data_IF_969912352008
#
_entry.id   IF_969912352008
#
_cell.length_a   1.000
_cell.length_b   1.000
_cell.length_c   1.000
_cell.angle_alpha   90.00
_cell.angle_beta   90.00
_cell.angle_gamma   90.00
#
_symmetry.space_group_name_H-M   'P 1'
#
loop_
_entity.id
_entity.type
_entity.pdbx_description
1 polymer ?
#
# COMPACT_ATOMS: atom_id res chain seq x y z
N UNK A 1 -76.72 29.42 51.18
CA UNK A 1 -76.79 28.31 49.93
C UNK A 1 -75.96 28.88 48.84
N UNK A 2 -74.66 28.48 49.27
CA UNK A 2 -73.53 29.00 48.11
C UNK A 2 -73.21 28.02 47.38
N UNK A 3 -73.19 27.87 45.89
CA UNK A 3 -72.73 26.69 45.19
C UNK A 3 -70.81 26.99 44.95
N UNK A 4 -69.90 26.37 45.47
CA UNK A 4 -68.87 26.76 44.48
C UNK A 4 -69.24 25.90 43.43
N UNK A 5 -68.27 27.09 42.56
CA UNK A 5 -67.85 26.37 41.10
C UNK A 5 -65.98 26.09 41.53
N UNK A 6 -66.11 25.34 41.08
CA UNK A 6 -64.60 24.38 40.96
C UNK A 6 -64.24 24.30 39.83
N UNK A 7 -63.20 25.40 39.67
CA UNK A 7 -62.37 25.62 37.85
C UNK A 7 -61.18 24.49 37.95
N UNK A 8 -61.66 23.80 37.45
CA UNK A 8 -60.38 22.70 37.15
C UNK A 8 -59.66 23.45 36.02
N UNK A 9 -58.75 23.51 36.35
CA UNK A 9 -57.07 24.00 35.47
C UNK A 9 -56.65 22.66 34.85
N UNK A 10 -56.89 22.59 33.84
CA UNK A 10 -56.51 21.39 33.21
C UNK A 10 -54.87 22.49 32.84
N UNK A 11 -53.62 21.74 33.37
CA UNK A 11 -52.61 22.70 33.11
C UNK A 11 -51.71 21.47 31.99
N UNK A 12 -52.04 21.65 30.47
CA UNK A 12 -51.28 21.32 29.01
C UNK A 12 -49.83 21.53 29.27
N UNK A 13 -48.98 20.77 29.65
CA UNK A 13 -47.80 20.64 30.01
C UNK A 13 -47.49 20.19 28.31
N UNK A 14 -47.15 21.34 27.12
CA UNK A 14 -46.55 20.49 26.25
C UNK A 14 -45.41 20.41 26.74
N UNK A 15 -44.77 19.30 26.36
CA UNK A 15 -43.29 18.09 26.29
C UNK A 15 -42.83 18.67 25.16
N UNK A 16 -41.95 19.74 25.70
CA UNK A 16 -41.05 19.95 24.22
C UNK A 16 -40.35 18.97 24.30
N UNK A 17 -39.88 18.34 23.58
CA UNK A 17 -38.80 17.07 23.33
C UNK A 17 -37.47 17.67 22.35
N UNK A 18 -36.90 17.42 23.05
CA UNK A 18 -35.42 18.68 22.41
C UNK A 18 -35.57 17.16 21.18
N UNK A 19 -35.55 17.97 19.83
CA UNK A 19 -35.42 17.06 18.64
C UNK A 19 -34.00 17.11 18.51
N UNK A 20 -33.39 15.83 19.25
CA UNK A 20 -31.60 15.66 19.69
C UNK A 20 -31.56 15.32 17.98
N UNK A 21 -31.26 16.85 17.18
CA UNK A 21 -30.11 16.11 15.72
C UNK A 21 -29.42 15.25 16.14
N UNK A 22 -29.12 14.07 15.87
CA UNK A 22 -28.02 13.38 15.78
C UNK A 22 -26.88 14.09 14.87
N UNK A 23 -25.71 14.23 15.38
CA UNK A 23 -25.17 14.95 14.84
C UNK A 23 -24.16 13.87 14.03
N UNK A 24 -24.24 13.33 12.48
CA UNK A 24 -23.44 12.82 11.91
C UNK A 24 -22.18 12.55 12.24
N UNK A 25 -21.35 11.51 12.76
CA UNK A 25 -20.11 10.81 12.70
C UNK A 25 -19.80 10.73 11.98
N UNK A 26 -19.11 11.96 10.56
CA UNK A 26 -18.43 11.62 9.65
C UNK A 26 -16.65 11.32 10.39
N UNK A 27 -15.85 10.24 9.46
CA UNK A 27 -14.62 10.22 9.78
C UNK A 27 -14.10 10.26 7.74
N UNK A 28 -12.54 10.78 7.96
CA UNK A 28 -11.86 10.39 6.38
C UNK A 28 -10.52 9.77 6.98
N UNK A 29 -10.23 8.98 6.14
CA UNK A 29 -8.88 8.38 6.16
C UNK A 29 -8.04 9.01 4.52
N UNK A 30 -7.04 9.17 4.66
CA UNK A 30 -5.84 9.58 3.94
C UNK A 30 -5.65 7.98 3.02
N UNK A 31 -5.60 7.27 2.25
CA UNK A 31 -5.66 6.44 1.26
C UNK A 31 -3.85 6.31 1.51
N UNK A 32 -3.44 7.25 0.70
CA UNK A 32 -2.39 7.27 0.14
C UNK A 32 -1.25 7.56 0.94
N UNK A 33 -1.17 8.52 2.08
CA UNK A 33 -0.60 8.40 3.39
C UNK A 33 -0.78 7.13 4.00
N UNK A 34 -2.07 6.04 4.13
CA UNK A 34 -2.26 4.98 4.89
C UNK A 34 -1.26 4.32 4.24
N UNK A 35 -0.99 4.21 2.47
CA UNK A 35 -0.33 3.05 2.12
C UNK A 35 1.22 3.03 2.43
N UNK A 36 1.72 4.67 2.54
CA UNK A 36 3.15 4.89 2.48
C UNK A 36 3.96 4.68 3.76
N UNK A 37 2.81 5.05 4.76
CA UNK A 37 3.32 4.96 6.36
C UNK A 37 2.73 3.98 7.12
N UNK A 38 1.83 3.05 6.59
CA UNK A 38 1.43 1.63 6.91
C UNK A 38 3.49 0.66 7.53
N UNK A 39 3.10 0.39 8.66
CA UNK A 39 4.80 -0.45 8.92
C UNK A 39 4.08 -1.80 8.55
N UNK A 40 3.03 -2.61 7.71
CA UNK A 40 3.03 -3.45 7.02
C UNK A 40 4.14 -3.26 5.52
N UNK A 41 3.48 -1.56 5.00
CA UNK A 41 4.51 -1.58 3.72
C UNK A 41 5.97 -1.48 4.04
N UNK A 42 6.62 -1.26 4.93
CA UNK A 42 7.39 -1.60 4.97
C UNK A 42 8.48 -2.68 4.95
N UNK A 43 7.48 -3.82 5.94
CA UNK A 43 7.79 -4.86 5.59
C UNK A 43 7.85 -5.63 4.82
N UNK A 44 6.68 -5.65 4.01
CA UNK A 44 6.52 -5.97 2.38
C UNK A 44 7.71 -5.76 1.74
N UNK A 45 8.13 -4.47 1.77
CA UNK A 45 9.42 -3.59 0.67
C UNK A 45 10.46 -4.82 1.76
N UNK A 46 10.69 -4.42 2.52
CA UNK A 46 11.74 -5.72 3.05
C UNK A 46 11.38 -6.89 2.84
N UNK A 47 10.32 -7.70 2.91
CA UNK A 47 10.42 -9.34 1.86
C UNK A 47 10.68 -9.55 0.68
N UNK A 48 9.74 -8.36 -0.08
CA UNK A 48 10.45 -8.07 -1.95
C UNK A 48 11.84 -8.12 -2.02
N UNK A 49 12.81 -6.99 -1.45
CA UNK A 49 13.64 -7.05 -1.37
C UNK A 49 14.70 -8.07 -1.06
N UNK A 50 14.66 -8.79 -0.10
CA UNK A 50 15.21 -10.78 0.06
C UNK A 50 14.79 -11.68 -0.32
N UNK A 51 13.59 -11.82 -1.16
CA UNK A 51 13.13 -12.95 -2.09
C UNK A 51 13.62 -11.96 -3.56
N UNK A 52 14.11 -10.86 -3.93
CA UNK A 52 14.63 -10.51 -5.22
C UNK A 52 16.09 -10.01 -5.24
N UNK A 53 16.47 -10.68 -3.97
CA UNK A 53 18.17 -10.47 -4.23
C UNK A 53 19.04 -11.35 -4.89
N UNK A 54 18.62 -12.71 -5.02
CA UNK A 54 19.18 -13.43 -5.48
C UNK A 54 19.19 -12.91 -7.15
N UNK A 55 18.17 -12.86 -7.52
CA UNK A 55 17.85 -12.52 -9.03
C UNK A 55 18.62 -11.32 -9.63
N UNK A 56 18.78 -10.21 -8.54
CA UNK A 56 19.52 -9.02 -8.70
C UNK A 56 20.62 -9.12 -8.92
N UNK A 57 21.37 -10.27 -7.87
CA UNK A 57 22.91 -10.92 -8.37
C UNK A 57 23.49 -11.13 -9.42
N UNK A 58 22.34 -12.31 -9.92
CA UNK A 58 22.36 -12.94 -11.06
C UNK A 58 22.06 -12.23 -12.58
N UNK A 59 21.69 -11.22 -12.39
CA UNK A 59 21.68 -9.93 -13.43
C UNK A 59 22.98 -9.21 -13.28
N UNK A 60 23.64 -9.10 -12.12
CA UNK A 60 24.69 -8.40 -12.13
C UNK A 60 26.03 -9.22 -12.75
N UNK A 61 25.69 -10.45 -12.14
CA UNK A 61 26.88 -11.41 -12.90
C UNK A 61 26.78 -11.72 -14.27
N UNK A 62 25.49 -11.59 -15.04
CA UNK A 62 25.74 -11.42 -16.01
C UNK A 62 26.10 -10.46 -17.15
N UNK A 63 25.72 -9.57 -16.49
CA UNK A 63 26.33 -7.91 -16.77
C UNK A 63 27.46 -7.82 -16.44
N UNK A 64 28.21 -8.57 -16.00
CA UNK A 64 29.91 -8.48 -15.58
C UNK A 64 30.22 -9.63 -16.70
N UNK A 65 29.25 -10.84 -16.87
CA UNK A 65 29.77 -11.51 -17.93
C UNK A 65 30.29 -11.04 -19.72
N UNK A 66 29.13 -10.15 -19.88
CA UNK A 66 28.88 -9.29 -20.77
C UNK A 66 30.47 -8.53 -21.15
N UNK A 67 30.84 -7.36 -19.76
CA UNK A 67 31.76 -6.73 -19.86
C UNK A 67 33.36 -7.21 -19.91
N UNK A 68 33.53 -8.31 -18.85
CA UNK A 68 34.56 -8.97 -19.52
C UNK A 68 34.61 -10.11 -21.14
N UNK A 69 33.73 -10.20 -21.66
CA UNK A 69 33.92 -10.76 -23.26
C UNK A 69 34.24 -9.27 -23.65
N UNK A 70 33.33 -8.11 -23.68
CA UNK A 70 33.84 -6.76 -24.35
C UNK A 70 35.10 -6.42 -24.31
N UNK A 71 35.44 -6.60 -23.19
CA UNK A 71 36.87 -6.06 -22.92
C UNK A 71 38.58 -6.99 -23.65
N UNK A 72 37.71 -8.25 -23.40
CA UNK A 72 37.93 -9.59 -24.13
C UNK A 72 38.48 -9.25 -25.50
N UNK A 73 37.69 -8.98 -26.31
CA UNK A 73 37.37 -8.90 -27.66
C UNK A 73 38.21 -7.73 -27.72
N UNK A 74 38.18 -6.16 -26.97
CA UNK A 74 38.95 -5.36 -27.02
C UNK A 74 40.59 -5.40 -26.74
N UNK A 75 40.57 -6.26 -26.33
CA UNK A 75 42.37 -5.94 -25.45
C UNK A 75 43.16 -6.58 -26.10
N UNK A 76 42.23 -7.58 -26.78
CA UNK A 76 43.14 -8.92 -27.37
C UNK A 76 42.96 -8.82 -29.28
N UNK A 77 42.25 -7.88 -29.44
CA UNK A 77 41.62 -8.15 -31.10
C UNK A 77 43.03 -8.36 -31.89
N UNK A 78 44.19 -8.01 -31.42
CA UNK A 78 45.18 -8.46 -32.55
C UNK A 78 46.03 -9.44 -32.48
N UNK A 79 45.94 -10.65 -31.05
CA UNK A 79 46.51 -11.67 -30.57
C UNK A 79 45.34 -13.06 -30.92
N UNK A 80 44.16 -12.62 -31.03
CA UNK A 80 43.24 -13.97 -31.52
C UNK A 80 43.44 -14.58 -32.53
N UNK A 81 42.53 -15.75 -32.27
CA UNK A 81 42.45 -16.49 -34.01
C UNK A 81 40.98 -15.90 -34.37
N UNK A 82 40.81 -16.07 -35.79
CA UNK A 82 39.45 -15.40 -36.09
C UNK A 82 38.31 -16.42 -35.74
N UNK A 83 38.78 -17.93 -35.53
CA UNK A 83 37.64 -18.54 -34.76
C UNK A 83 37.23 -18.26 -33.31
N UNK A 84 38.28 -17.87 -32.53
CA UNK A 84 38.73 -17.53 -31.48
C UNK A 84 37.77 -16.27 -30.99
N UNK A 85 37.59 -15.36 -31.90
CA UNK A 85 36.85 -13.79 -31.88
C UNK A 85 35.14 -14.16 -31.87
N UNK A 86 35.01 -14.62 -33.13
CA UNK A 86 33.70 -15.86 -33.86
C UNK A 86 33.31 -16.33 -32.28
N UNK A 87 33.69 -17.41 -31.51
CA UNK A 87 33.36 -17.74 -30.31
C UNK A 87 32.89 -16.56 -29.43
N UNK A 88 34.14 -16.17 -28.61
CA UNK A 88 33.24 -14.95 -27.65
C UNK A 88 32.40 -14.09 -28.38
N UNK A 89 32.27 -13.71 -29.49
CA UNK A 89 31.29 -13.20 -29.86
C UNK A 89 29.72 -13.62 -30.13
N UNK A 90 29.85 -14.80 -30.27
CA UNK A 90 28.52 -16.01 -30.01
C UNK A 90 28.01 -16.03 -28.79
N UNK A 91 29.18 -16.49 -27.66
CA UNK A 91 28.97 -16.38 -26.21
C UNK A 91 28.51 -15.04 -25.52
N UNK A 92 28.72 -13.85 -25.94
CA UNK A 92 28.32 -12.69 -25.67
C UNK A 92 26.83 -12.13 -26.42
N UNK A 93 26.81 -12.77 -27.39
CA UNK A 93 25.26 -12.51 -28.17
C UNK A 93 24.08 -13.26 -27.04
N UNK A 94 24.74 -14.90 -26.64
CA UNK A 94 24.01 -15.35 -25.86
C UNK A 94 23.74 -14.92 -24.59
N UNK A 95 24.66 -14.27 -23.94
CA UNK A 95 24.68 -13.72 -22.50
C UNK A 95 23.73 -12.89 -22.55
N UNK A 96 23.75 -11.69 -23.60
CA UNK A 96 22.86 -10.64 -24.16
C UNK A 96 21.69 -11.11 -23.77
N UNK A 97 21.32 -11.93 -24.42
CA UNK A 97 19.67 -12.52 -24.54
C UNK A 97 19.36 -12.51 -23.72
N UNK A 98 20.35 -13.29 -22.50
CA UNK A 98 19.93 -14.05 -21.25
C UNK A 98 19.85 -13.05 -20.37
N UNK A 99 20.40 -12.10 -20.22
CA UNK A 99 20.44 -11.20 -19.80
C UNK A 99 18.91 -10.18 -20.09
N UNK A 100 18.80 -10.07 -21.23
CA UNK A 100 17.42 -9.72 -21.46
C UNK A 100 15.93 -10.24 -21.05
N UNK A 101 15.86 -11.32 -21.27
CA UNK A 101 15.10 -12.36 -20.75
C UNK A 101 15.20 -12.43 -19.02
N UNK A 102 16.52 -12.47 -18.51
CA UNK A 102 16.10 -12.75 -17.13
C UNK A 102 15.78 -11.13 -16.35
N UNK A 103 16.52 -10.05 -16.66
CA UNK A 103 15.11 -8.51 -16.75
C UNK A 103 14.22 -8.69 -16.76
N UNK A 104 13.52 -8.84 -18.26
CA UNK A 104 12.13 -8.91 -18.41
C UNK A 104 11.56 -9.81 -17.15
N UNK A 105 11.85 -10.92 -16.88
CA UNK A 105 11.20 -12.08 -16.33
C UNK A 105 11.33 -11.00 -13.95
N UNK A 106 12.73 -10.71 -14.26
CA UNK A 106 12.43 -9.87 -12.72
C UNK A 106 11.68 -9.09 -12.76
N UNK A 107 11.60 -7.69 -13.81
CA UNK A 107 10.58 -6.79 -13.74
C UNK A 107 9.30 -7.19 -13.43
N UNK A 108 8.61 -8.06 -14.40
CA UNK A 108 7.45 -8.54 -14.22
C UNK A 108 6.85 -9.34 -13.01
N UNK A 109 7.73 -9.99 -12.30
CA UNK A 109 7.58 -10.84 -11.24
C UNK A 109 7.53 -9.93 -9.55
N UNK A 110 8.67 -8.67 -10.28
CA UNK A 110 8.51 -7.76 -8.55
C UNK A 110 7.29 -7.00 -8.96
N UNK A 111 6.96 -6.61 -10.24
CA UNK A 111 5.94 -5.61 -10.35
C UNK A 111 4.21 -7.09 -9.93
N UNK A 112 4.18 -7.62 -9.90
CA UNK A 112 3.51 -8.91 -9.77
C UNK A 112 2.98 -8.83 -8.38
N UNK A 113 4.74 -9.35 -7.64
CA UNK A 113 4.54 -9.26 -6.56
C UNK A 113 4.33 -8.58 -5.43
N UNK A 114 4.64 -7.13 -5.99
CA UNK A 114 4.52 -5.95 -5.47
C UNK A 114 2.98 -5.25 -5.52
N UNK A 115 2.42 -5.64 -6.63
CA UNK A 115 0.78 -5.55 -6.44
C UNK A 115 -0.09 -6.61 -5.36
N UNK A 116 0.51 -7.59 -5.32
CA UNK A 116 0.03 -8.40 -4.32
C UNK A 116 -0.18 -7.70 -2.90
N UNK A 117 1.14 -7.56 -2.73
CA UNK A 117 1.40 -6.95 -1.21
C UNK A 117 0.68 -5.86 -1.08
N UNK A 118 0.75 -5.46 -1.68
CA UNK A 118 -0.17 -3.98 -1.76
C UNK A 118 -1.45 -4.21 -1.42
N UNK A 119 -1.90 -5.54 -2.37
CA UNK A 119 -3.49 -5.38 -2.31
C UNK A 119 -3.86 -6.15 -0.73
N UNK A 120 -2.78 -7.05 -0.61
CA UNK A 120 -3.18 -7.50 1.09
C UNK A 120 -3.28 -6.40 2.05
N UNK A 121 -2.38 -4.92 1.84
CA UNK A 121 -2.32 -3.99 2.90
C UNK A 121 -3.72 -3.59 2.78
N UNK A 122 -4.33 -3.30 1.48
CA UNK A 122 -5.73 -2.62 1.20
C UNK A 122 -6.44 -3.54 1.97
N UNK A 123 -6.77 -4.66 2.05
CA UNK A 123 -7.55 -5.89 2.35
C UNK A 123 -7.66 -5.51 4.23
N UNK A 124 -6.28 -5.24 4.74
CA UNK A 124 -5.91 -4.98 6.17
C UNK A 124 -6.70 -3.53 6.24
N UNK A 125 -6.04 -2.66 5.74
CA UNK A 125 -6.58 -1.44 6.10
C UNK A 125 -7.79 -1.31 6.01
N UNK A 126 -8.85 -2.05 5.38
CA UNK A 126 -10.49 -1.72 4.83
C UNK A 126 -10.94 -2.36 6.21
N UNK A 127 -10.38 -3.23 6.51
CA UNK A 127 -10.96 -4.17 8.09
C UNK A 127 -11.11 -3.82 9.09
N UNK A 128 -9.43 -2.92 9.22
CA UNK A 128 -9.59 -1.89 10.22
C UNK A 128 -10.04 -0.80 10.48
N UNK A 129 -10.54 -0.23 8.88
CA UNK A 129 -11.38 0.81 9.34
C UNK A 129 -12.55 0.42 9.68
N UNK A 130 -13.39 -0.52 9.23
CA UNK A 130 -14.12 -1.21 9.73
C UNK A 130 -14.66 -1.28 10.79
N UNK A 131 -13.70 -2.27 12.08
CA UNK A 131 -13.76 -2.11 12.91
C UNK A 131 -13.58 -0.58 13.67
N UNK A 132 -12.97 0.30 13.40
CA UNK A 132 -12.70 1.97 13.81
C UNK A 132 -14.24 1.81 13.85
N UNK A 133 -14.77 2.36 12.77
CA UNK A 133 -16.19 2.47 12.16
C UNK A 133 -17.35 1.74 12.97
N UNK A 134 -17.15 0.67 13.73
CA UNK A 134 -17.92 0.06 14.90
C UNK A 134 -18.17 0.14 16.12
N UNK A 135 -16.15 0.16 16.28
CA UNK A 135 -16.05 0.12 18.03
C UNK A 135 -16.47 1.93 18.21
N UNK A 136 -16.39 2.71 17.48
CA UNK A 136 -16.26 4.36 17.92
C UNK A 136 -17.50 4.93 16.97
N UNK A 137 -18.25 4.01 16.76
CA UNK A 137 -19.64 4.28 16.56
C UNK A 137 -19.92 5.61 14.94
N UNK A 138 -18.51 5.58 14.31
CA UNK A 138 -19.11 6.48 13.09
C UNK A 138 -20.33 6.38 12.40
N UNK A 139 -21.23 6.99 11.59
CA UNK A 139 -21.60 6.89 10.85
C UNK A 139 -21.68 6.81 9.50
N UNK A 140 -19.92 7.62 8.79
CA UNK A 140 -19.86 7.05 7.92
C UNK A 140 -18.18 7.43 7.88
N UNK A 141 -17.21 6.52 7.27
CA UNK A 141 -15.62 7.16 7.09
C UNK A 141 -15.14 6.50 5.61
N UNK A 142 -14.90 7.88 4.87
CA UNK A 142 -14.56 8.49 3.48
C UNK A 142 -12.96 7.68 3.40
N UNK A 143 -13.03 7.05 2.58
CA UNK A 143 -11.50 6.69 2.33
C UNK A 143 -11.00 6.44 1.29
N UNK A 144 -11.38 6.97 -0.12
CA UNK A 144 -10.78 7.09 -1.49
C UNK A 144 -11.79 8.41 -2.10
N UNK A 145 -11.20 9.45 -2.83
CA UNK A 145 -11.75 9.75 -4.25
C UNK A 145 -12.44 11.04 -3.76
N UNK A 146 -11.58 11.59 -2.26
CA UNK A 146 -12.09 12.93 -1.17
C UNK A 146 -10.88 13.83 -1.82
N UNK A 147 -11.62 14.78 -2.29
CA UNK A 147 -10.48 16.11 -2.84
C UNK A 147 -9.97 17.17 -1.94
N UNK A 148 -11.02 16.85 -0.59
CA UNK A 148 -11.09 17.90 0.59
C UNK A 148 -11.40 17.29 2.01
N UNK A 149 -10.89 17.17 2.82
CA UNK A 149 -10.87 17.01 4.20
C UNK A 149 -10.84 18.06 5.22
N UNK A 150 -11.19 18.32 6.01
CA UNK A 150 -10.47 19.11 7.39
C UNK A 150 -9.70 18.35 8.49
N UNK A 151 -8.67 18.69 9.86
CA UNK A 151 -8.14 17.62 10.36
C UNK A 151 -8.89 17.57 11.15
N UNK A 152 -10.15 17.68 11.92
CA UNK A 152 -11.07 17.96 12.49
C UNK A 152 -11.85 15.96 12.46
N UNK A 153 -11.37 15.48 11.19
CA UNK A 153 -12.46 14.48 10.76
C UNK A 153 -11.45 13.15 10.27
N UNK A 154 -9.87 13.84 9.92
CA UNK A 154 -9.08 12.96 9.59
C UNK A 154 -8.49 11.75 10.96
N UNK A 155 -8.83 10.85 10.21
CA UNK A 155 -8.56 9.69 11.36
C UNK A 155 -7.16 8.91 11.18
N UNK A 156 -6.74 9.32 9.81
CA UNK A 156 -5.35 8.52 9.20
C UNK A 156 -4.22 8.23 10.54
N UNK A 157 -3.84 9.19 11.42
CA UNK A 157 -3.12 8.41 12.04
C UNK A 157 -3.36 7.26 13.28
N UNK A 158 -5.00 7.77 13.47
CA UNK A 158 -5.57 6.97 14.15
C UNK A 158 -5.57 5.23 14.06
N UNK A 159 -6.05 5.11 12.36
CA UNK A 159 -5.96 4.20 11.75
C UNK A 159 -4.53 3.28 11.66
N UNK A 160 -3.54 4.45 11.44
CA UNK A 160 -2.15 3.73 11.47
C UNK A 160 -1.39 3.05 12.33
N UNK A 161 -2.28 3.59 13.82
CA UNK A 161 -2.06 3.53 15.62
C UNK A 161 -2.34 2.05 15.26
N UNK A 162 -3.39 1.79 15.02
CA UNK A 162 -3.93 0.26 15.00
C UNK A 162 -3.76 -0.37 13.97
N UNK A 163 -2.93 0.31 12.82
CA UNK A 163 -2.25 -1.28 11.95
C UNK A 163 -1.13 -1.34 12.41
N UNK A 164 -0.70 -0.45 13.50
CA UNK A 164 0.70 -0.92 14.08
C UNK A 164 0.21 -1.87 15.32
N UNK A 165 -0.76 -1.97 16.01
CA UNK A 165 -1.09 -3.04 17.15
C UNK A 165 -1.12 -4.37 16.85
N UNK A 166 -2.45 -4.32 15.52
CA UNK A 166 -2.24 -5.21 14.31
C UNK A 166 -0.88 -6.57 14.24
N UNK A 167 -0.02 -5.59 14.05
CA UNK A 167 2.02 -6.07 13.47
C UNK A 167 1.86 -6.77 14.93
N UNK A 168 1.75 -6.66 15.59
CA UNK A 168 2.03 -6.85 17.36
C UNK A 168 1.48 -8.52 18.25
N UNK A 169 0.52 -8.80 17.41
CA UNK A 169 -0.51 -10.07 17.66
C UNK A 169 -0.04 -11.14 16.84
#
# INVERSE_FOLDING_TARGET
>A
MAKGVARLFLIFTLAWSPLALAELKVGYVDAARLLEKAPQAELATKRLKEEFAPREEDILVLQKQIAESEDQLRLNADVMTEDGRRKVEREMIATKRELRRVQDEFREDLNFRRNEEISKIQVLVKQVIELVGEEEKFDLILYEGIAYANDRIDLTDHILERLSKELKK
#
